data_IF_731652117870
#
_entry.id   IF_731652117870
#
_cell.length_a   1.000
_cell.length_b   1.000
_cell.length_c   1.000
_cell.angle_alpha   90.00
_cell.angle_beta   90.00
_cell.angle_gamma   90.00
#
_symmetry.space_group_name_H-M   'P 1'
#
loop_
_entity.id
_entity.type
_entity.pdbx_description
1 polymer ?
#
# COMPACT_ATOMS: atom_id res chain seq x y z
N UNK A 1 -28.57 22.65 -20.59
CA UNK A 1 -27.78 21.94 -21.37
C UNK A 1 -26.78 21.60 -20.92
N UNK A 2 -25.48 21.00 -19.75
CA UNK A 2 -24.56 20.99 -19.40
C UNK A 2 -23.16 20.93 -20.77
N UNK A 3 -22.63 21.69 -20.54
CA UNK A 3 -21.46 21.89 -21.81
C UNK A 3 -20.71 21.00 -21.28
N UNK A 4 -20.93 19.59 -22.11
CA UNK A 4 -20.06 18.33 -21.76
C UNK A 4 -18.14 18.71 -22.05
N UNK A 5 -18.05 19.29 -23.09
CA UNK A 5 -16.96 20.09 -23.69
C UNK A 5 -16.33 20.83 -22.61
N UNK A 6 -16.58 21.67 -22.22
CA UNK A 6 -16.27 22.42 -20.58
C UNK A 6 -15.90 21.91 -19.55
N UNK A 7 -16.88 21.14 -19.20
CA UNK A 7 -16.82 19.46 -18.54
C UNK A 7 -15.31 18.90 -18.63
N UNK A 8 -15.34 18.02 -19.78
CA UNK A 8 -14.21 17.41 -20.12
C UNK A 8 -12.76 18.05 -20.02
N UNK A 9 -13.11 19.71 -20.05
CA UNK A 9 -11.48 20.21 -20.27
C UNK A 9 -11.04 20.37 -18.47
N UNK A 10 -12.06 20.58 -17.82
CA UNK A 10 -11.96 20.84 -16.18
C UNK A 10 -11.48 19.29 -15.95
N UNK A 11 -11.96 18.32 -15.82
CA UNK A 11 -11.63 16.96 -15.89
C UNK A 11 -10.15 17.04 -16.34
N UNK A 12 -9.63 17.04 -17.61
CA UNK A 12 -8.63 16.69 -17.74
C UNK A 12 -7.29 17.59 -17.09
N UNK A 13 -7.54 19.00 -16.69
CA UNK A 13 -7.01 19.39 -15.61
C UNK A 13 -6.96 19.07 -14.19
N UNK A 14 -7.93 18.95 -13.55
CA UNK A 14 -7.98 17.84 -12.35
C UNK A 14 -7.09 17.01 -13.03
N UNK A 15 -7.48 15.70 -13.68
CA UNK A 15 -6.49 14.79 -13.80
C UNK A 15 -5.02 14.71 -13.37
N UNK A 16 -4.61 15.97 -14.19
CA UNK A 16 -3.02 16.60 -14.79
C UNK A 16 -2.30 16.91 -13.30
N UNK A 17 -3.18 16.85 -12.16
CA UNK A 17 -2.88 17.77 -10.76
C UNK A 17 -3.06 16.37 -9.70
N UNK A 18 -3.49 15.36 -10.28
CA UNK A 18 -3.45 14.28 -9.36
C UNK A 18 -2.15 13.15 -8.96
N UNK A 19 -1.92 13.44 -8.02
CA UNK A 19 -0.60 12.32 -7.38
C UNK A 19 -0.95 11.32 -6.42
N UNK A 20 -0.38 9.97 -6.78
CA UNK A 20 -0.49 8.53 -6.75
C UNK A 20 -0.66 8.46 -4.50
N UNK A 21 -0.12 10.09 -4.29
CA UNK A 21 -0.19 10.46 -2.63
C UNK A 21 -1.47 11.21 -2.13
N UNK A 22 -2.77 11.49 -3.01
CA UNK A 22 -3.62 11.91 -2.91
C UNK A 22 -4.61 10.27 -3.12
N UNK A 23 -5.54 10.15 -1.79
CA UNK A 23 -6.01 9.48 -0.75
C UNK A 23 -7.07 8.54 -2.12
N UNK A 24 -8.04 9.81 -2.71
CA UNK A 24 -9.04 9.66 -3.57
C UNK A 24 -8.57 8.81 -4.92
N UNK A 25 -7.52 9.34 -5.15
CA UNK A 25 -6.46 9.21 -6.32
C UNK A 25 -5.98 7.44 -6.23
N UNK A 26 -5.44 7.11 -5.10
CA UNK A 26 -4.72 6.33 -4.72
C UNK A 26 -5.46 5.37 -4.60
N UNK A 27 -6.42 5.15 -3.95
CA UNK A 27 -7.71 4.07 -3.77
C UNK A 27 -8.02 3.93 -5.03
N UNK A 28 -8.62 4.76 -6.08
CA UNK A 28 -8.99 4.31 -6.90
C UNK A 28 -8.46 3.75 -8.27
N UNK A 29 -6.70 4.28 -7.97
CA UNK A 29 -5.92 3.49 -9.15
C UNK A 29 -5.87 2.26 -8.88
N UNK A 30 -5.31 1.83 -7.46
CA UNK A 30 -4.83 0.66 -6.88
C UNK A 30 -6.35 -0.51 -7.07
N UNK A 31 -7.43 0.18 -6.97
CA UNK A 31 -8.67 -1.02 -6.61
C UNK A 31 -8.84 -2.24 -7.72
N UNK A 32 -8.18 -3.86 -7.34
CA UNK A 32 -8.05 -4.30 -8.09
C UNK A 32 -7.18 -4.35 -9.27
N UNK A 33 -6.24 -3.35 -9.44
CA UNK A 33 -4.69 -3.34 -10.57
C UNK A 33 -3.70 -3.88 -10.17
N UNK A 34 -4.10 -4.72 -10.55
CA UNK A 34 -2.58 -6.01 -10.25
C UNK A 34 -1.63 -5.35 -10.57
N UNK A 35 -1.36 -4.65 -12.11
CA UNK A 35 -0.63 -4.65 -13.29
C UNK A 35 0.42 -3.61 -12.49
N UNK A 36 -0.94 -2.45 -11.88
CA UNK A 36 -0.34 -1.09 -11.24
C UNK A 36 0.20 -1.82 -9.96
N UNK A 37 0.11 -2.11 -9.05
CA UNK A 37 0.42 -2.41 -7.88
C UNK A 37 2.35 -3.79 -7.64
N UNK A 38 1.76 -4.76 -9.14
CA UNK A 38 3.14 -4.65 -8.99
C UNK A 38 4.03 -4.21 -9.70
N UNK A 39 3.88 -2.84 -10.48
CA UNK A 39 4.90 -1.90 -11.08
C UNK A 39 5.55 -1.11 -10.04
N UNK A 40 4.56 -1.18 -9.15
CA UNK A 40 5.07 -0.52 -8.33
C UNK A 40 6.07 -1.04 -6.74
N UNK A 41 5.29 -2.50 -6.70
CA UNK A 41 6.07 -3.44 -5.69
C UNK A 41 7.13 -3.88 -6.44
N UNK A 42 7.84 -4.16 -7.51
CA UNK A 42 8.71 -4.59 -8.42
C UNK A 42 10.26 -3.20 -7.77
N UNK A 43 9.04 -1.93 -8.48
CA UNK A 43 10.44 -0.78 -8.80
C UNK A 43 10.91 -0.63 -6.64
N UNK A 44 9.92 -0.48 -5.81
CA UNK A 44 9.90 -0.37 -4.35
C UNK A 44 11.28 -1.57 -3.77
N UNK A 45 10.82 -2.47 -4.18
CA UNK A 45 11.74 -3.57 -3.74
C UNK A 45 12.95 -4.18 -4.74
N UNK A 46 12.96 -3.50 -5.89
CA UNK A 46 14.52 -3.80 -6.94
C UNK A 46 14.16 -5.26 -7.20
N UNK A 47 12.77 -5.80 -7.22
CA UNK A 47 12.46 -7.26 -7.76
C UNK A 47 11.61 -7.77 -9.17
N UNK A 48 12.43 -7.97 -10.15
CA UNK A 48 11.92 -7.53 -11.50
C UNK A 48 10.71 -9.16 -11.52
N UNK A 49 11.75 -10.12 -11.00
CA UNK A 49 11.14 -11.56 -10.36
C UNK A 49 9.16 -11.61 -10.37
N UNK A 50 8.98 -10.57 -9.22
CA UNK A 50 7.58 -10.38 -8.68
C UNK A 50 6.75 -10.39 -8.79
N UNK A 51 5.56 -11.37 -8.61
CA UNK A 51 4.40 -11.31 -9.48
C UNK A 51 3.26 -11.19 -8.12
N UNK A 52 1.95 -10.04 -8.65
CA UNK A 52 0.84 -9.98 -7.45
C UNK A 52 -0.10 -10.61 -8.10
N UNK A 53 -0.66 -11.19 -7.43
CA UNK A 53 -2.01 -12.28 -7.68
C UNK A 53 -3.23 -11.61 -7.52
N UNK A 54 -3.08 -10.66 -6.48
CA UNK A 54 -4.42 -9.71 -5.92
C UNK A 54 -4.08 -8.79 -5.08
N UNK A 55 -5.34 -7.52 -5.35
CA UNK A 55 -4.96 -6.70 -4.51
C UNK A 55 -6.84 -5.89 -4.04
N UNK A 56 -6.60 -6.01 -2.27
CA UNK A 56 -7.72 -5.35 -2.23
C UNK A 56 -7.30 -3.65 -1.90
N UNK A 57 -8.34 -3.01 -1.39
CA UNK A 57 -8.32 -1.86 -0.80
C UNK A 57 -8.69 -1.09 0.54
N UNK A 58 -8.59 -0.04 1.52
CA UNK A 58 -9.31 0.09 2.07
C UNK A 58 -10.41 -1.42 3.41
N UNK A 59 -9.37 -2.46 3.31
CA UNK A 59 -9.32 -3.28 3.99
C UNK A 59 -9.29 -2.90 5.61
N UNK A 60 -10.15 -3.50 6.63
CA UNK A 60 -10.34 -3.44 7.97
C UNK A 60 -9.90 -4.59 8.54
N UNK A 61 -8.72 -4.95 9.34
CA UNK A 61 -8.50 -6.09 10.32
C UNK A 61 -8.74 -5.79 11.50
N UNK A 62 -9.84 -6.52 12.09
CA UNK A 62 -10.70 -6.38 13.12
C UNK A 62 -9.58 -6.84 14.62
N UNK A 63 -8.90 -6.53 15.77
CA UNK A 63 -8.41 -6.78 16.40
C UNK A 63 -9.12 -6.90 17.45
N UNK A 64 -8.94 -8.05 19.04
CA UNK A 64 -9.42 -7.62 19.91
C UNK A 64 -8.95 -6.47 20.99
N UNK A 65 -7.86 -6.01 20.42
CA UNK A 65 -7.29 -4.33 21.02
C UNK A 65 -7.68 -3.29 20.33
N UNK A 66 -6.79 -3.22 19.20
CA UNK A 66 -7.29 -2.32 17.91
C UNK A 66 -7.32 -2.20 16.62
N UNK A 67 -8.29 -2.16 15.79
CA UNK A 67 -8.17 -2.72 14.32
C UNK A 67 -7.33 -1.63 13.78
N UNK A 68 -6.74 -2.30 12.76
CA UNK A 68 -6.06 -1.99 11.82
C UNK A 68 -6.62 -1.42 10.28
N UNK A 69 -7.13 -0.12 10.07
CA UNK A 69 -6.53 -0.28 8.30
C UNK A 69 -6.05 -0.02 7.70
N UNK A 70 -6.05 -0.73 6.57
CA UNK A 70 -4.92 -1.07 5.52
C UNK A 70 -5.16 -0.26 4.18
N UNK A 71 -4.61 0.52 3.53
CA UNK A 71 -5.05 1.39 2.16
C UNK A 71 -4.89 0.68 1.21
N UNK A 72 -3.34 -0.31 0.83
CA UNK A 72 -3.34 -1.37 0.03
C UNK A 72 -3.32 -2.92 0.60
N UNK A 73 -3.90 -3.87 0.45
CA UNK A 73 -3.08 -4.82 0.91
C UNK A 73 -2.87 -6.22 -0.67
N UNK A 74 -1.72 -6.28 -1.39
CA UNK A 74 -1.66 -7.58 -2.03
C UNK A 74 -0.82 -8.30 -1.71
N UNK A 75 -0.98 -9.65 -1.99
CA UNK A 75 -0.63 -11.01 -2.61
C UNK A 75 0.48 -11.41 -3.61
N UNK A 76 0.92 -12.12 -3.26
CA UNK A 76 1.56 -13.15 -4.62
C UNK A 76 1.85 -14.27 -4.78
N UNK A 77 1.96 -15.34 -5.75
CA UNK A 77 1.83 -16.70 -5.76
C UNK A 77 2.42 -17.23 -5.12
N UNK A 78 3.54 -16.76 -3.98
CA UNK A 78 4.69 -17.25 -3.05
C UNK A 78 3.72 -17.42 -1.28
N UNK A 79 2.63 -16.47 -1.37
CA UNK A 79 2.10 -16.19 -0.04
C UNK A 79 2.28 -14.95 0.36
N UNK A 80 3.48 -14.20 0.13
CA UNK A 80 3.85 -13.00 0.72
C UNK A 80 2.87 -11.89 0.41
N UNK A 81 2.65 -11.11 1.56
CA UNK A 81 2.01 -10.54 1.55
C UNK A 81 2.62 -8.76 1.98
N UNK A 82 1.83 -7.76 1.29
CA UNK A 82 2.63 -6.70 0.35
C UNK A 82 1.59 -5.40 0.83
N UNK A 83 1.97 -4.62 2.16
CA UNK A 83 0.86 -3.23 2.07
C UNK A 83 1.32 -2.05 2.12
N UNK A 84 0.98 -1.56 1.41
CA UNK A 84 1.27 -0.06 1.13
C UNK A 84 0.50 0.87 1.14
N UNK A 85 0.47 1.60 2.10
CA UNK A 85 0.16 3.21 2.89
C UNK A 85 0.83 3.65 2.58
N UNK A 86 -0.11 4.98 1.98
CA UNK A 86 -0.08 6.11 1.30
C UNK A 86 -0.30 7.66 2.10
N UNK A 87 0.92 8.15 3.31
CA UNK A 87 0.96 8.97 3.89
C UNK A 87 1.61 10.55 3.22
N UNK A 88 0.71 11.21 3.62
CA UNK A 88 1.06 12.77 3.63
C UNK A 88 2.00 13.27 4.74
N UNK A 89 1.08 13.01 6.03
CA UNK A 89 1.98 13.72 7.32
C UNK A 89 3.03 12.38 7.84
N UNK A 90 4.46 12.85 7.51
CA UNK A 90 5.48 11.82 8.27
C UNK A 90 5.19 11.44 9.53
N UNK A 91 4.31 12.02 10.29
CA UNK A 91 4.79 11.52 11.69
C UNK A 91 3.39 9.94 11.61
N UNK A 92 2.88 9.63 10.28
CA UNK A 92 1.93 8.43 10.32
C UNK A 92 2.94 7.50 10.02
N UNK A 93 4.21 8.22 9.29
CA UNK A 93 5.06 7.03 8.79
C UNK A 93 5.90 6.03 10.04
N UNK A 94 5.56 5.82 11.16
CA UNK A 94 6.27 5.65 12.18
C UNK A 94 6.85 4.13 12.19
N UNK A 95 8.18 3.70 12.30
CA UNK A 95 8.54 2.46 12.60
C UNK A 95 7.48 1.43 13.38
N UNK A 96 7.10 2.17 14.42
CA UNK A 96 6.11 1.46 15.47
C UNK A 96 4.80 0.72 14.22
N UNK A 97 4.38 2.03 13.35
CA UNK A 97 3.31 1.40 12.73
C UNK A 97 3.02 0.96 11.66
N UNK A 98 4.57 0.30 10.52
CA UNK A 98 4.72 -0.54 10.34
C UNK A 98 5.23 -2.15 10.95
N UNK A 99 5.32 -2.17 12.23
CA UNK A 99 4.95 -3.09 13.00
C UNK A 99 3.70 -3.92 13.38
N UNK A 100 2.87 -2.77 13.57
CA UNK A 100 1.18 -3.40 14.39
C UNK A 100 0.65 -3.47 13.01
N UNK A 101 1.12 -3.04 11.77
CA UNK A 101 0.83 -3.63 10.45
C UNK A 101 0.77 -5.01 10.01
N UNK A 102 2.23 -5.01 10.09
CA UNK A 102 2.70 -6.28 9.88
C UNK A 102 1.99 -7.28 10.59
N UNK A 103 2.45 -7.27 11.71
CA UNK A 103 1.97 -8.05 13.37
C UNK A 103 0.16 -8.60 12.94
N UNK A 104 -0.68 -7.20 12.82
CA UNK A 104 -2.16 -7.45 12.32
C UNK A 104 -2.08 -8.62 11.19
N UNK A 105 -1.08 -8.29 10.14
CA UNK A 105 -2.24 -8.94 8.95
C UNK A 105 -1.22 -10.50 9.25
N UNK A 106 0.02 -10.57 9.54
CA UNK A 106 0.00 -11.77 10.18
C UNK A 106 -0.50 -12.67 10.51
N UNK A 107 -0.79 -12.54 11.82
CA UNK A 107 -1.98 -13.22 12.69
C UNK A 107 -3.61 -13.23 12.23
N UNK A 108 -4.00 -12.29 10.83
CA UNK A 108 -5.24 -12.42 10.30
C UNK A 108 -4.96 -13.61 9.15
N UNK A 109 -3.43 -13.61 8.74
CA UNK A 109 -3.47 -14.43 7.57
C UNK A 109 -2.91 -15.96 7.84
N UNK A 110 -2.49 -15.94 9.56
CA UNK A 110 -2.08 -17.45 10.01
C UNK A 110 -2.38 -18.55 10.04
N UNK A 111 -2.54 -19.59 9.35
CA UNK A 111 -3.65 -20.93 10.13
C UNK A 111 -3.85 -21.41 11.42
N UNK A 112 -5.03 -21.42 12.14
CA UNK A 112 -4.48 -22.07 13.69
C UNK A 112 -3.71 -23.34 13.75
N UNK A 113 -2.98 -22.89 14.37
CA UNK A 113 -1.49 -23.94 14.57
C UNK A 113 -0.65 -24.12 13.74
N UNK A 114 -0.45 -22.31 13.42
CA UNK A 114 0.48 -22.32 12.51
C UNK A 114 1.83 -22.38 13.73
N UNK A 115 3.01 -22.83 12.84
CA UNK A 115 4.30 -22.63 13.00
C UNK A 115 4.65 -20.44 12.70
N UNK A 116 5.73 -20.91 13.69
CA UNK A 116 6.59 -19.45 13.07
C UNK A 116 7.18 -19.17 11.79
N UNK A 117 7.74 -20.42 11.37
CA UNK A 117 8.65 -20.94 9.85
C UNK A 117 7.11 -20.81 8.47
N UNK A 118 5.84 -20.79 9.10
CA UNK A 118 4.82 -21.10 8.05
C UNK A 118 4.49 -19.62 7.72
N UNK A 119 4.57 -18.99 8.88
CA UNK A 119 3.96 -17.48 8.92
C UNK A 119 4.16 -16.46 7.37
N UNK A 120 3.16 -15.92 6.82
CA UNK A 120 3.59 -15.23 5.60
C UNK A 120 4.96 -13.78 5.23
N UNK A 121 5.50 -14.43 4.59
CA UNK A 121 6.46 -13.14 4.41
C UNK A 121 5.45 -11.32 4.42
N UNK A 122 6.18 -10.60 5.16
CA UNK A 122 5.10 -9.61 4.73
C UNK A 122 6.37 -8.23 5.02
N UNK A 123 5.72 -7.43 3.99
CA UNK A 123 6.19 -6.14 3.73
C UNK A 123 5.48 -4.95 4.04
N UNK A 124 5.63 -3.95 4.68
CA UNK A 124 4.95 -2.87 5.07
C UNK A 124 5.69 -1.73 4.43
N UNK A 125 5.38 -1.05 3.10
CA UNK A 125 5.48 -0.08 2.50
C UNK A 125 4.70 1.44 2.29
N UNK A 126 5.14 2.33 3.39
CA UNK A 126 5.30 3.41 2.90
C UNK A 126 5.62 4.75 2.45
N UNK A 127 4.64 4.98 1.60
CA UNK A 127 5.20 6.21 0.35
C UNK A 127 4.71 7.28 0.88
N UNK A 128 5.65 8.44 1.16
CA UNK A 128 5.79 9.82 2.18
C UNK A 128 5.97 11.00 1.13
N UNK A 129 5.13 11.86 1.55
CA UNK A 129 5.78 13.06 0.58
C UNK A 129 7.00 13.64 0.84
N UNK A 130 7.57 13.40 1.98
CA UNK A 130 8.03 13.66 2.19
C UNK A 130 9.54 13.06 2.98
N UNK A 131 10.99 12.94 2.87
CA UNK A 131 12.01 12.20 3.00
C UNK A 131 11.84 11.84 4.98
N UNK A 132 11.39 10.37 5.44
CA UNK A 132 10.85 10.69 6.39
C UNK A 132 12.36 10.08 7.19
N UNK A 133 13.29 9.97 7.02
CA UNK A 133 14.67 9.39 7.41
C UNK A 133 15.54 10.29 7.40
N UNK A 134 15.32 11.66 6.45
CA UNK A 134 16.11 12.79 6.45
C UNK A 134 17.65 12.55 5.64
N UNK A 135 17.78 11.26 5.13
CA UNK A 135 19.05 10.71 4.15
C UNK A 135 19.32 11.13 3.06
N UNK A 136 18.12 11.43 2.04
CA UNK A 136 18.40 12.01 0.93
C UNK A 136 18.18 10.83 -0.22
N UNK A 137 17.84 9.70 0.40
CA UNK A 137 17.49 8.36 -0.07
C UNK A 137 15.91 8.57 -0.81
N UNK A 138 15.36 8.11 -2.43
CA UNK A 138 14.11 7.85 -2.65
C UNK A 138 13.29 6.68 -1.60
N UNK A 139 14.38 5.47 -1.52
CA UNK A 139 13.36 4.33 -0.90
C UNK A 139 14.92 4.61 0.12
N UNK A 140 14.28 3.82 1.32
CA UNK A 140 15.01 3.43 2.56
C UNK A 140 14.45 1.98 2.94
N UNK A 141 14.97 1.20 3.60
CA UNK A 141 14.39 -0.31 4.04
C UNK A 141 14.89 -0.11 5.91
N UNK A 142 13.86 -0.51 6.08
CA UNK A 142 14.21 -1.29 7.91
C UNK A 142 13.75 -2.27 7.68
N UNK A 143 14.50 -3.48 8.65
CA UNK A 143 14.55 -4.61 8.88
C UNK A 143 14.13 -5.17 10.30
#
# INVERSE_FOLDING_TARGET
>A
MVDHEKLRRVYKRKLKRLRLIDDSFMTRFFRGNIEGTKLLVRTILERSDLSIESVSTQETLVNPGRSVGLDILASDGSGALYNIEVQRDNARADFRRACLHASSIMTHHCKPQSEPKDFPQTYVIFITEDDYWKNGLPISHAE
#
